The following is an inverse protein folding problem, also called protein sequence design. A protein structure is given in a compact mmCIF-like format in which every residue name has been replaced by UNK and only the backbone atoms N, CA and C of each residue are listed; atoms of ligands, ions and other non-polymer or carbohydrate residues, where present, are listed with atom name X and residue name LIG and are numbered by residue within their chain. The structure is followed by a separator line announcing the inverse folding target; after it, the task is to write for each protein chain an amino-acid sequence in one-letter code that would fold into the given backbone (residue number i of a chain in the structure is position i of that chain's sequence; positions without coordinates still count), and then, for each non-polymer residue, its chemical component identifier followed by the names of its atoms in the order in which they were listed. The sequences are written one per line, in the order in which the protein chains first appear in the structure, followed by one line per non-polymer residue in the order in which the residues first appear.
data_IF_678197944573
#
_entry.id   IF_678197944573
#
_cell.length_a   1.000
_cell.length_b   1.000
_cell.length_c   1.000
_cell.angle_alpha   90.00
_cell.angle_beta   90.00
_cell.angle_gamma   90.00
#
_symmetry.space_group_name_H-M   'P 1'
#
loop_
_entity.id
_entity.type
_entity.pdbx_description
1 polymer ?
#
# COMPACT_ATOMS: atom_id res chain seq x y z
N UNK A 1 5.59 11.58 -24.55
CA UNK A 1 4.28 11.73 -24.91
C UNK A 1 3.30 10.73 -23.69
N UNK A 2 2.43 11.24 -22.81
CA UNK A 2 1.78 10.46 -21.71
C UNK A 2 0.72 9.51 -22.74
N UNK A 3 0.88 7.93 -22.96
CA UNK A 3 -0.38 7.19 -22.96
C UNK A 3 -1.37 7.00 -21.73
N UNK A 4 -2.57 7.62 -21.99
CA UNK A 4 -3.53 7.43 -20.97
C UNK A 4 -4.64 6.63 -21.72
N UNK A 5 -4.71 5.55 -20.91
CA UNK A 5 -6.20 4.84 -21.42
C UNK A 5 -7.77 5.66 -21.14
N UNK A 6 -8.42 6.02 -22.31
CA UNK A 6 -9.70 6.58 -22.33
C UNK A 6 -10.40 6.03 -21.61
N UNK A 7 -10.38 4.67 -21.46
CA UNK A 7 -11.65 3.84 -20.75
C UNK A 7 -11.63 4.35 -19.67
N UNK A 8 -10.61 4.62 -18.26
CA UNK A 8 -11.09 5.44 -17.22
C UNK A 8 -11.66 6.41 -17.10
N UNK A 9 -11.58 7.40 -18.19
CA UNK A 9 -12.47 8.65 -18.45
C UNK A 9 -13.70 8.28 -18.80
N UNK A 10 -14.57 7.08 -18.57
CA UNK A 10 -15.66 6.83 -18.67
C UNK A 10 -16.55 7.33 -17.56
N UNK A 11 -17.61 7.76 -17.66
CA UNK A 11 -18.38 7.87 -16.23
C UNK A 11 -18.47 6.46 -15.33
N UNK A 12 -17.99 6.32 -14.21
CA UNK A 12 -18.30 5.31 -13.28
C UNK A 12 -19.78 5.54 -13.01
N UNK A 13 -20.03 3.89 -13.27
CA UNK A 13 -21.34 3.20 -13.45
C UNK A 13 -20.88 2.15 -12.30
N UNK A 14 -22.83 1.74 -11.62
CA UNK A 14 -22.46 0.56 -10.73
C UNK A 14 -22.12 -0.94 -11.12
N UNK A 15 -21.96 -1.77 -10.46
CA UNK A 15 -22.09 -2.80 -11.15
C UNK A 15 -23.01 -3.53 -11.50
N UNK A 16 -22.92 -4.85 -12.04
CA UNK A 16 -24.45 -5.17 -12.99
C UNK A 16 -25.03 -5.86 -11.64
N UNK A 17 -26.13 -6.17 -11.55
CA UNK A 17 -26.67 -6.82 -10.26
C UNK A 17 -26.79 -8.49 -9.94
N UNK A 18 -25.95 -8.84 -11.53
CA UNK A 18 -25.81 -10.34 -11.13
C UNK A 18 -23.94 -10.85 -10.25
N UNK A 19 -23.55 -9.38 -10.10
CA UNK A 19 -22.31 -9.34 -9.36
C UNK A 19 -22.82 -9.31 -7.31
N UNK A 20 -23.95 -9.01 -7.25
CA UNK A 20 -24.50 -8.45 -5.51
C UNK A 20 -23.79 -7.67 -5.07
N UNK A 21 -23.95 -7.58 -4.21
CA UNK A 21 -22.93 -6.81 -3.12
C UNK A 21 -22.12 -6.82 -2.03
N UNK A 22 -20.79 -6.44 -2.49
CA UNK A 22 -19.90 -6.99 -1.82
C UNK A 22 -19.56 -6.13 -0.36
N UNK A 23 -20.37 -7.00 0.47
CA UNK A 23 -20.14 -6.30 1.97
C UNK A 23 -18.56 -6.38 2.75
N UNK A 24 -17.71 -7.31 1.77
CA UNK A 24 -16.22 -7.27 2.25
C UNK A 24 -15.27 -6.74 1.55
N UNK A 25 -14.51 -6.11 1.80
CA UNK A 25 -13.26 -5.59 1.19
C UNK A 25 -12.46 -6.82 0.95
N UNK A 26 -12.07 -7.10 -0.61
CA UNK A 26 -11.20 -8.19 -0.97
C UNK A 26 -10.02 -7.93 -0.72
N UNK A 27 -9.12 -9.02 0.03
CA UNK A 27 -8.16 -9.43 0.62
C UNK A 27 -7.40 -9.38 -0.58
N UNK A 28 -6.27 -7.82 -0.34
CA UNK A 28 -5.34 -7.14 -0.88
C UNK A 28 -4.22 -7.54 -0.44
N UNK A 29 -3.67 -7.99 1.05
CA UNK A 29 -2.91 -8.62 1.42
C UNK A 29 -2.16 -9.78 1.76
N UNK A 30 -3.09 -11.11 1.06
CA UNK A 30 -3.15 -12.25 1.73
C UNK A 30 -1.87 -13.21 1.95
N UNK A 31 -0.54 -12.25 1.30
CA UNK A 31 0.89 -12.79 1.18
C UNK A 31 1.52 -12.01 2.45
N UNK A 32 1.36 -10.93 3.17
CA UNK A 32 2.25 -10.32 3.68
C UNK A 32 1.39 -10.29 5.73
N UNK A 33 2.38 -11.15 6.09
CA UNK A 33 2.32 -11.11 7.67
C UNK A 33 2.27 -10.08 8.10
N UNK A 34 1.18 -9.96 8.74
CA UNK A 34 1.66 -8.85 10.02
C UNK A 34 2.77 -8.81 10.85
N UNK A 35 3.11 -7.43 10.78
CA UNK A 35 4.84 -7.78 11.80
C UNK A 35 4.24 -6.90 12.96
N UNK A 36 4.81 -7.26 14.09
CA UNK A 36 4.52 -6.82 15.50
C UNK A 36 4.34 -5.37 15.66
N UNK A 37 4.08 -4.70 16.19
CA UNK A 37 3.77 -3.24 16.37
C UNK A 37 4.59 -3.26 17.70
N UNK A 38 5.47 -1.58 17.46
CA UNK A 38 6.00 -1.52 19.05
C UNK A 38 6.29 -0.17 18.85
N UNK A 39 6.25 0.77 20.17
CA UNK A 39 6.08 1.79 20.25
C UNK A 39 7.56 2.76 20.34
N UNK A 40 7.94 3.86 19.37
CA UNK A 40 8.81 4.44 19.09
C UNK A 40 8.95 5.60 20.25
N UNK A 41 10.01 5.49 20.91
CA UNK A 41 10.63 6.74 21.64
C UNK A 41 10.75 7.39 20.88
N UNK A 42 12.24 7.26 20.07
CA UNK A 42 12.85 8.71 19.25
C UNK A 42 13.68 7.78 18.11
N UNK A 43 13.85 8.88 17.08
CA UNK A 43 14.63 8.29 16.07
C UNK A 43 16.60 8.83 16.36
N UNK A 44 17.41 7.60 16.48
CA UNK A 44 18.79 7.92 16.86
C UNK A 44 19.39 8.57 16.04
N UNK A 45 19.07 8.27 14.50
CA UNK A 45 20.26 8.16 13.51
C UNK A 45 19.71 7.89 11.85
N UNK A 46 20.18 7.55 10.62
CA UNK A 46 19.56 7.46 10.09
C UNK A 46 20.84 6.85 8.69
N UNK A 47 21.00 6.00 7.84
CA UNK A 47 21.81 5.46 6.46
C UNK A 47 20.96 5.37 5.63
N UNK A 48 21.91 5.96 4.82
CA UNK A 48 21.60 5.55 3.01
C UNK A 48 22.35 4.11 2.78
N UNK A 49 21.42 3.19 2.31
CA UNK A 49 21.28 1.88 1.55
C UNK A 49 22.01 1.67 0.24
N UNK A 50 23.34 1.81 -0.27
CA UNK A 50 23.22 2.29 -1.65
C UNK A 50 22.61 0.85 -2.31
N UNK A 51 22.96 -0.21 -1.59
CA UNK A 51 22.71 -1.70 -2.44
C UNK A 51 21.05 -1.34 -2.67
N UNK A 52 20.29 -1.34 -1.36
CA UNK A 52 19.20 -1.66 -1.48
C UNK A 52 18.21 -0.30 -1.74
N UNK A 53 18.60 1.07 -2.02
CA UNK A 53 18.50 2.21 -2.43
C UNK A 53 17.44 2.65 -1.21
N UNK A 54 17.45 2.29 -0.26
CA UNK A 54 16.69 2.40 0.54
C UNK A 54 17.17 3.42 2.19
N UNK A 55 16.38 4.45 2.78
CA UNK A 55 17.10 4.74 3.75
C UNK A 55 16.35 3.75 5.18
N UNK A 56 17.79 3.88 5.76
CA UNK A 56 17.27 2.53 7.19
C UNK A 56 17.35 3.93 8.29
N UNK A 57 16.73 3.41 9.55
CA UNK A 57 16.61 4.60 10.76
C UNK A 57 17.14 3.20 11.77
N UNK A 58 17.71 4.42 12.91
CA UNK A 58 18.14 3.19 14.07
C UNK A 58 17.05 3.92 14.86
N UNK A 59 16.20 2.98 15.29
CA UNK A 59 15.02 2.99 16.51
C UNK A 59 15.44 2.91 17.67
N UNK A 60 15.01 3.94 18.56
CA UNK A 60 15.44 3.44 20.07
C UNK A 60 13.74 3.25 21.05
N UNK A 61 13.26 1.94 20.94
CA UNK A 61 12.39 1.59 21.42
C UNK A 61 12.11 1.89 23.03
#
# INVERSE_FOLDING_TARGET
SPVFNVDHLKKYTSSPLEFGERETMPETRALKKESEEYEVETLVGHKFDKKTKKYQFLVRW
#
